data_IF_511529469487
#
_entry.id   IF_511529469487
#
_cell.length_a   1.000
_cell.length_b   1.000
_cell.length_c   1.000
_cell.angle_alpha   90.00
_cell.angle_beta   90.00
_cell.angle_gamma   90.00
#
_symmetry.space_group_name_H-M   'P 1'
#
loop_
_entity.id
_entity.type
_entity.pdbx_description
1 polymer ?
#
# COMPACT_ATOMS: atom_id res chain seq x y z
N UNK A 1 26.07 -10.45 20.61
CA UNK A 1 25.55 -9.51 19.23
C UNK A 1 26.00 -10.97 18.51
N UNK A 2 24.89 -11.50 18.08
CA UNK A 2 25.76 -12.86 16.70
C UNK A 2 26.22 -12.25 15.91
N UNK A 3 27.56 -13.19 15.41
CA UNK A 3 28.14 -13.14 14.33
C UNK A 3 27.13 -13.35 13.14
N UNK A 4 26.04 -13.96 12.95
CA UNK A 4 25.20 -14.43 12.13
C UNK A 4 24.48 -13.46 11.70
N UNK A 5 23.91 -12.17 12.43
CA UNK A 5 23.27 -10.74 12.30
C UNK A 5 23.79 -10.18 10.75
N UNK A 6 24.91 -10.49 11.46
CA UNK A 6 26.20 -9.12 10.51
C UNK A 6 25.86 -9.91 9.25
N UNK A 7 26.25 -11.05 9.21
CA UNK A 7 26.56 -11.69 7.95
C UNK A 7 25.15 -11.56 7.09
N UNK A 8 23.93 -12.13 7.55
CA UNK A 8 22.54 -11.80 7.28
C UNK A 8 22.65 -10.31 6.73
N UNK A 9 22.79 -9.57 7.68
CA UNK A 9 22.81 -8.08 6.70
C UNK A 9 23.53 -7.57 5.92
N UNK A 10 24.98 -8.49 5.53
CA UNK A 10 26.20 -8.17 4.81
C UNK A 10 25.43 -8.89 3.38
N UNK A 11 25.01 -9.95 3.23
CA UNK A 11 24.14 -10.81 2.11
C UNK A 11 22.44 -10.26 1.91
N UNK A 12 22.37 -9.46 2.84
CA UNK A 12 21.20 -9.50 2.41
C UNK A 12 20.77 -7.70 1.56
N UNK A 13 21.96 -6.72 2.14
CA UNK A 13 22.27 -5.87 1.39
C UNK A 13 22.81 -6.19 0.05
N UNK A 14 23.85 -6.89 -0.34
CA UNK A 14 24.17 -7.57 -1.58
C UNK A 14 23.36 -7.75 -2.86
N UNK A 15 22.40 -8.74 -2.04
CA UNK A 15 21.15 -9.46 -3.09
C UNK A 15 19.94 -8.81 -3.31
N UNK A 16 19.52 -7.89 -2.17
CA UNK A 16 18.19 -6.95 -2.02
C UNK A 16 18.62 -5.98 -1.61
N UNK A 17 19.53 -5.08 -1.51
CA UNK A 17 18.97 -3.90 -0.88
C UNK A 17 18.52 -3.29 0.34
N UNK A 18 18.29 -2.39 0.32
CA UNK A 18 17.95 -1.77 1.94
C UNK A 18 16.77 -3.11 2.73
N UNK A 19 15.62 -3.51 1.85
CA UNK A 19 14.58 -4.50 2.01
C UNK A 19 15.45 -5.70 1.88
N UNK A 20 16.12 -6.02 1.37
CA UNK A 20 17.28 -7.38 1.38
C UNK A 20 17.68 -7.14 3.07
N UNK A 21 18.51 -6.28 3.37
CA UNK A 21 18.86 -6.03 4.47
C UNK A 21 18.08 -6.53 5.57
N UNK A 22 17.28 -5.56 5.52
CA UNK A 22 16.12 -5.88 7.12
C UNK A 22 15.48 -7.22 6.85
N UNK A 23 15.51 -8.06 5.43
CA UNK A 23 14.75 -9.56 5.41
C UNK A 23 15.85 -10.11 6.06
N UNK A 24 17.53 -9.64 6.03
CA UNK A 24 18.71 -10.89 6.07
C UNK A 24 18.61 -10.41 7.69
N UNK A 25 18.28 -9.51 8.29
CA UNK A 25 18.76 -9.21 9.80
C UNK A 25 18.17 -9.80 10.60
N UNK A 26 16.30 -10.28 10.20
CA UNK A 26 15.32 -10.46 10.87
C UNK A 26 15.54 -11.50 10.53
N UNK A 27 15.42 -12.32 9.46
CA UNK A 27 15.14 -14.18 9.33
C UNK A 27 16.12 -14.39 8.60
N UNK A 28 17.81 -14.04 8.04
CA UNK A 28 18.42 -15.12 7.69
C UNK A 28 18.54 -15.60 6.50
N UNK A 29 19.91 -16.50 5.64
CA UNK A 29 20.05 -16.40 4.62
C UNK A 29 18.70 -17.12 3.91
N UNK A 30 18.06 -18.01 4.58
CA UNK A 30 17.30 -18.80 4.37
C UNK A 30 16.13 -18.65 3.63
N UNK A 31 15.45 -16.92 3.84
CA UNK A 31 14.47 -16.47 3.30
C UNK A 31 14.27 -16.12 1.90
N UNK A 32 15.79 -15.87 1.45
CA UNK A 32 16.37 -15.57 -0.10
C UNK A 32 16.43 -16.77 -1.46
N UNK A 33 15.60 -18.33 -0.51
CA UNK A 33 15.77 -19.15 -1.81
C UNK A 33 14.53 -19.63 -2.41
N UNK A 34 13.99 -18.60 -3.10
CA UNK A 34 13.00 -18.72 -3.67
C UNK A 34 12.64 -17.92 -4.87
N UNK A 35 12.32 -19.23 -6.04
CA UNK A 35 12.35 -17.88 -7.62
C UNK A 35 11.35 -16.49 -7.47
N UNK A 36 11.11 -15.97 -6.41
CA UNK A 36 10.04 -14.58 -6.82
C UNK A 36 10.25 -13.77 -5.43
N UNK A 37 11.74 -13.38 -5.72
CA UNK A 37 12.48 -11.84 -4.87
C UNK A 37 11.71 -10.85 -5.11
N UNK A 38 10.87 -10.37 -6.06
CA UNK A 38 10.60 -9.38 -6.34
C UNK A 38 8.94 -9.45 -5.60
N UNK A 39 8.29 -10.32 -5.38
CA UNK A 39 6.78 -10.57 -4.62
C UNK A 39 7.42 -10.69 -3.65
N UNK A 40 7.85 -10.95 -2.90
CA UNK A 40 8.33 -11.26 -1.39
C UNK A 40 9.04 -9.61 -0.97
N UNK A 41 9.70 -9.29 -2.03
CA UNK A 41 10.22 -7.76 -1.49
C UNK A 41 9.11 -6.74 -1.66
N UNK A 42 7.93 -7.10 -1.69
CA UNK A 42 6.68 -6.19 -2.23
C UNK A 42 6.22 -6.71 -0.90
N UNK A 43 5.65 -7.61 -0.45
CA UNK A 43 5.19 -8.22 0.51
C UNK A 43 5.62 -7.77 2.30
N UNK A 44 7.12 -7.77 2.14
CA UNK A 44 8.01 -7.54 3.17
C UNK A 44 7.98 -5.66 3.36
N UNK A 45 7.93 -4.96 2.25
CA UNK A 45 7.54 -3.48 1.88
C UNK A 45 6.27 -3.20 2.47
N UNK A 46 5.33 -3.73 2.32
CA UNK A 46 3.93 -3.73 3.03
C UNK A 46 3.85 -3.99 4.13
N UNK A 47 4.34 -4.84 5.17
CA UNK A 47 4.76 -4.85 6.47
C UNK A 47 5.44 -3.98 7.15
N UNK A 48 6.61 -3.32 6.34
CA UNK A 48 7.75 -2.25 7.08
C UNK A 48 6.77 -0.80 6.65
N UNK A 49 5.82 -0.59 5.76
CA UNK A 49 5.40 0.68 5.75
C UNK A 49 4.21 0.97 6.59
N UNK A 50 3.33 0.14 6.63
CA UNK A 50 2.50 -0.60 7.67
C UNK A 50 2.97 -0.41 8.94
N UNK A 51 3.92 -0.51 9.12
CA UNK A 51 4.48 -0.63 11.06
C UNK A 51 5.00 0.51 10.87
N UNK A 52 5.49 1.57 9.95
CA UNK A 52 6.09 3.16 9.98
C UNK A 52 4.36 3.58 10.42
N UNK A 53 3.34 3.20 9.41
CA UNK A 53 2.29 4.42 9.74
C UNK A 53 1.48 4.18 11.02
N UNK A 54 1.46 2.80 11.52
CA UNK A 54 0.82 2.18 13.03
C UNK A 54 1.36 2.72 13.97
N UNK A 55 2.81 3.06 13.93
CA UNK A 55 3.70 4.25 14.51
C UNK A 55 3.98 5.17 14.98
N UNK A 56 3.46 5.99 13.53
CA UNK A 56 3.83 7.33 13.55
C UNK A 56 2.98 8.72 14.24
N UNK A 57 2.33 8.27 14.99
CA UNK A 57 1.47 8.98 16.28
C UNK A 57 2.45 8.81 17.51
N UNK A 58 2.99 7.18 17.36
CA UNK A 58 3.29 7.24 18.55
C UNK A 58 2.23 6.00 19.67
N UNK A 59 1.24 5.57 18.95
CA UNK A 59 0.52 4.78 19.50
C UNK A 59 -0.10 3.87 18.49
N UNK A 60 -0.48 2.68 19.26
CA UNK A 60 -1.07 1.69 18.45
C UNK A 60 -1.48 0.89 18.81
N UNK A 61 -3.06 1.09 18.08
CA UNK A 61 -4.47 0.53 17.60
C UNK A 61 -4.34 -0.60 17.49
N UNK A 62 -5.49 -1.23 18.28
CA UNK A 62 -5.36 -2.76 18.14
C UNK A 62 -6.07 -2.87 16.47
N UNK A 63 -7.19 -2.16 16.35
CA UNK A 63 -7.53 -1.91 15.18
C UNK A 63 -6.70 -1.68 14.00
N UNK A 64 -5.61 -1.39 14.01
CA UNK A 64 -4.76 -1.17 12.66
C UNK A 64 -3.80 -2.49 12.18
N UNK A 65 -3.51 -2.39 14.09
CA UNK A 65 -2.87 -3.99 13.85
C UNK A 65 -3.54 -5.23 13.89
N UNK A 66 -4.75 -5.23 13.98
CA UNK A 66 -5.63 -6.35 13.45
C UNK A 66 -5.80 -6.25 11.89
N UNK A 67 -6.49 -5.17 11.41
CA UNK A 67 -6.32 -5.04 10.08
C UNK A 67 -5.10 -6.02 9.05
N UNK A 68 -3.83 -5.12 9.24
CA UNK A 68 -2.71 -6.11 9.18
C UNK A 68 -2.57 -7.28 9.08
N UNK A 69 -2.68 -8.16 9.99
CA UNK A 69 -2.67 -9.00 10.40
C UNK A 69 -3.76 -10.42 9.87
N UNK A 70 -5.03 -10.00 9.30
CA UNK A 70 -5.97 -9.97 8.83
C UNK A 70 -5.49 -9.97 7.51
N UNK A 71 -5.29 -8.99 6.92
CA UNK A 71 -5.06 -9.28 5.67
C UNK A 71 -3.36 -9.56 5.25
N UNK A 72 -2.69 -9.88 6.04
CA UNK A 72 -1.17 -10.83 5.98
C UNK A 72 -1.79 -11.93 5.80
N UNK A 73 -2.83 -12.76 6.84
CA UNK A 73 -3.25 -14.45 7.17
C UNK A 73 -4.35 -14.74 6.26
N UNK A 74 -4.85 -13.65 5.56
CA UNK A 74 -5.91 -14.13 4.27
C UNK A 74 -5.01 -14.42 3.20
N UNK A 75 -3.86 -12.96 3.01
CA UNK A 75 -3.04 -13.68 1.45
C UNK A 75 -2.30 -14.40 1.64
N UNK A 76 -1.42 -14.33 2.02
CA UNK A 76 -0.23 -15.47 2.25
C UNK A 76 -0.40 -16.40 3.49
N UNK A 77 -1.14 -16.62 4.07
CA UNK A 77 -1.92 -18.08 4.87
C UNK A 77 -0.98 -17.87 6.14
N UNK A 78 -1.34 -18.65 7.21
CA UNK A 78 -1.10 -18.32 8.60
C UNK A 78 0.71 -18.24 9.00
N UNK A 79 0.78 -19.69 8.00
CA UNK A 79 2.33 -19.97 8.57
C UNK A 79 3.39 -18.63 7.95
N UNK A 80 2.84 -18.44 7.14
CA UNK A 80 3.74 -17.13 6.37
C UNK A 80 3.45 -15.97 7.33
N UNK A 81 2.48 -15.74 7.47
CA UNK A 81 1.72 -14.32 8.06
C UNK A 81 2.64 -14.26 9.70
N UNK A 82 2.99 -15.38 10.48
CA UNK A 82 3.49 -15.63 11.52
C UNK A 82 5.32 -15.12 11.05
N UNK A 83 5.56 -15.52 10.73
CA UNK A 83 7.24 -15.35 9.83
C UNK A 83 7.09 -13.47 9.71
N UNK A 84 6.00 -12.97 8.67
CA UNK A 84 6.12 -11.72 9.05
C UNK A 84 5.68 -11.00 10.16
N UNK A 85 5.20 -11.29 11.24
CA UNK A 85 5.07 -10.59 12.32
C UNK A 85 5.63 -11.12 13.39
N UNK A 86 6.57 -12.11 13.10
CA UNK A 86 8.06 -11.75 14.11
C UNK A 86 9.01 -10.55 13.51
N UNK A 87 8.88 -10.19 12.31
CA UNK A 87 9.59 -9.50 11.66
C UNK A 87 9.10 -8.01 12.34
N UNK A 88 7.82 -7.56 12.30
CA UNK A 88 7.06 -6.37 12.42
C UNK A 88 6.94 -5.89 13.78
N UNK A 89 7.27 -7.21 14.96
CA UNK A 89 7.68 -7.11 16.00
C UNK A 89 8.69 -6.63 16.50
N UNK A 90 9.72 -6.83 15.87
CA UNK A 90 11.34 -6.38 16.02
C UNK A 90 11.25 -5.11 15.54
N UNK A 91 10.60 -4.29 14.49
CA UNK A 91 10.50 -3.13 13.71
C UNK A 91 10.88 -2.29 14.40
N UNK A 92 11.93 -1.31 14.81
CA UNK A 92 12.39 -0.27 15.57
C UNK A 92 12.14 0.97 14.51
N UNK A 93 10.96 1.82 14.77
CA UNK A 93 10.32 3.24 14.28
C UNK A 93 11.85 4.50 13.23
N UNK A 94 12.29 4.16 14.80
CA UNK A 94 13.73 5.10 14.59
C UNK A 94 14.49 4.97 13.59
N UNK A 95 15.07 3.45 13.13
CA UNK A 95 15.79 2.71 12.21
C UNK A 95 15.13 2.91 11.18
N UNK A 96 13.62 2.74 10.53
CA UNK A 96 13.09 2.32 9.39
C UNK A 96 12.81 4.03 9.07
N UNK A 97 12.48 4.69 9.86
CA UNK A 97 12.09 6.32 9.03
C UNK A 97 13.57 6.79 9.12
N UNK A 98 14.92 6.51 8.88
CA UNK A 98 15.72 6.79 8.04
C UNK A 98 16.09 5.91 6.66
N UNK A 99 15.17 4.53 7.01
CA UNK A 99 15.13 3.97 5.29
C UNK A 99 14.25 4.01 4.49
N UNK A 100 12.90 4.95 4.62
CA UNK A 100 11.97 4.83 4.33
C UNK A 100 12.29 5.33 2.18
N UNK A 101 13.09 6.10 1.88
CA UNK A 101 13.38 6.71 1.01
C UNK A 101 14.35 5.89 0.17
N UNK A 102 15.38 4.71 0.55
CA UNK A 102 15.86 4.39 0.43
C UNK A 102 15.28 3.21 0.18
N UNK A 103 14.22 2.22 0.70
CA UNK A 103 13.46 1.51 0.29
C UNK A 103 11.93 1.48 -0.76
N UNK A 104 11.68 3.00 -0.68
CA UNK A 104 10.88 3.07 -1.86
C UNK A 104 11.10 3.39 -2.91
N UNK A 105 12.40 3.86 -2.51
CA UNK A 105 13.80 3.90 -4.24
C UNK A 105 13.66 2.43 -4.76
N UNK A 106 13.92 1.86 -3.92
CA UNK A 106 14.38 -0.19 -4.28
C UNK A 106 12.73 -0.66 -5.11
N UNK A 107 11.91 -0.03 -4.19
CA UNK A 107 10.19 -0.41 -5.10
C UNK A 107 10.04 0.17 -6.37
N UNK A 108 10.60 1.06 -6.41
CA UNK A 108 10.44 1.95 -7.86
C UNK A 108 10.99 1.01 -8.90
N UNK A 109 12.11 0.47 -8.55
CA UNK A 109 12.88 0.16 -9.41
C UNK A 109 12.31 -1.56 -9.99
N UNK A 110 11.88 -2.61 -9.06
CA UNK A 110 10.68 -3.51 -9.46
C UNK A 110 9.82 -4.02 -9.58
N UNK A 111 8.80 -2.67 -9.06
CA UNK A 111 7.46 -2.46 -9.33
C UNK A 111 6.55 -1.91 -9.87
N UNK A 112 5.51 -2.06 -11.01
CA UNK A 112 4.94 -0.79 -11.67
C UNK A 112 4.24 -0.05 -10.81
N UNK A 113 3.72 0.94 -11.61
CA UNK A 113 2.91 2.27 -11.01
C UNK A 113 1.71 1.62 -10.60
N UNK A 114 1.15 0.27 -11.05
CA UNK A 114 -0.32 -0.01 -10.30
C UNK A 114 0.01 -0.99 -9.02
N UNK A 115 0.97 -1.67 -8.80
CA UNK A 115 1.73 -2.23 -7.82
C UNK A 115 1.83 -1.21 -6.72
N UNK A 116 2.68 -0.20 -6.74
CA UNK A 116 2.50 1.17 -5.94
C UNK A 116 1.62 1.91 -5.61
N UNK A 117 0.15 1.88 -6.98
CA UNK A 117 -1.00 2.59 -6.18
C UNK A 117 -1.80 1.97 -5.20
N UNK A 118 -1.47 0.06 -5.37
CA UNK A 118 -1.93 -1.03 -4.33
C UNK A 118 -1.39 -0.95 -2.75
N UNK A 119 -0.28 -0.40 -2.64
CA UNK A 119 0.60 -0.01 -1.14
C UNK A 119 -0.20 1.35 -0.60
N UNK A 120 -0.34 2.15 -1.54
CA UNK A 120 -0.89 3.21 -1.19
C UNK A 120 -2.81 3.13 -0.63
N UNK A 121 -3.29 2.64 -1.34
CA UNK A 121 -4.11 2.10 -0.92
C UNK A 121 -4.26 1.11 0.45
N UNK A 122 -3.56 0.19 0.35
CA UNK A 122 -3.64 -0.61 1.55
C UNK A 122 -2.88 0.25 2.96
N UNK A 123 -2.36 1.05 2.93
CA UNK A 123 -1.76 1.85 3.70
C UNK A 123 -2.76 2.98 4.19
N UNK A 124 -3.91 3.09 3.29
CA UNK A 124 -4.95 4.16 3.72
C UNK A 124 -6.44 2.93 4.30
N UNK A 125 -5.77 1.93 3.97
CA UNK A 125 -6.98 0.96 4.71
C UNK A 125 -6.48 0.46 6.19
N UNK A 126 -5.25 0.37 6.45
CA UNK A 126 -4.76 0.72 7.72
C UNK A 126 -5.22 1.29 8.61
N UNK A 127 -4.78 2.96 8.10
CA UNK A 127 -5.35 4.08 8.63
C UNK A 127 -6.89 4.28 8.97
N UNK A 128 -7.21 3.71 7.89
CA UNK A 128 -9.19 3.62 8.08
C UNK A 128 -10.15 2.99 9.38
N UNK A 129 -9.03 1.87 9.55
CA UNK A 129 -9.54 0.86 10.31
C UNK A 129 -10.09 0.61 11.47
N UNK A 130 -9.49 2.27 12.14
CA UNK A 130 -10.80 2.75 13.38
C UNK A 130 -11.65 3.50 12.86
N UNK A 131 -12.23 3.36 11.82
CA UNK A 131 -13.00 4.88 11.36
C UNK A 131 -12.41 5.82 11.44
N UNK A 132 -11.26 6.63 11.71
CA UNK A 132 -10.54 7.72 11.81
C UNK A 132 -9.13 7.62 11.26
N UNK A 133 -8.87 8.73 10.16
CA UNK A 133 -7.14 8.76 9.81
C UNK A 133 -6.64 10.06 10.41
N UNK A 134 -5.48 9.62 11.36
CA UNK A 134 -5.30 10.72 11.84
C UNK A 134 -4.39 10.98 10.56
N UNK A 135 -3.80 12.79 11.34
CA UNK A 135 -3.17 13.78 10.47
C UNK A 135 -1.83 13.21 10.28
N UNK A 136 -0.91 12.94 11.65
CA UNK A 136 0.50 12.44 11.04
C UNK A 136 0.05 11.13 10.20
N UNK A 137 -0.62 9.93 10.03
CA UNK A 137 -0.62 8.90 9.21
C UNK A 137 -0.72 9.43 8.00
N UNK A 138 -1.55 10.28 7.24
CA UNK A 138 -1.79 11.24 6.50
C UNK A 138 -0.87 11.52 5.84
N UNK A 139 -0.34 12.52 6.94
CA UNK A 139 0.95 12.74 6.35
C UNK A 139 2.46 11.86 5.82
N UNK A 140 2.24 10.92 6.49
CA UNK A 140 3.02 10.18 6.10
C UNK A 140 3.26 9.25 5.08
N UNK A 141 1.72 9.17 5.08
CA UNK A 141 1.51 8.16 3.75
C UNK A 141 1.79 8.98 2.43
N UNK A 142 1.15 10.53 2.14
CA UNK A 142 1.99 11.00 1.57
C UNK A 142 2.68 11.23 1.20
N UNK A 143 4.04 11.54 2.14
CA UNK A 143 5.39 11.13 2.01
C UNK A 143 5.66 9.85 1.11
N UNK A 144 5.14 8.82 1.34
CA UNK A 144 5.51 7.11 1.29
C UNK A 144 5.10 7.23 -0.60
N UNK A 145 4.02 8.04 -0.84
CA UNK A 145 3.38 8.52 -2.23
C UNK A 145 4.46 8.98 -2.88
N UNK A 146 4.71 10.02 -2.23
CA UNK A 146 5.48 10.86 -3.29
C UNK A 146 7.13 10.54 -3.41
N UNK A 147 7.62 9.27 -2.36
CA UNK A 147 8.89 8.76 -2.66
C UNK A 147 8.48 7.13 -3.62
N UNK A 148 7.26 7.12 -3.96
CA UNK A 148 6.96 6.18 -4.79
C UNK A 148 6.83 6.66 -6.19
N UNK A 149 6.76 7.97 -6.20
CA UNK A 149 6.31 8.66 -7.63
C UNK A 149 5.09 8.52 -7.85
N UNK A 150 4.39 8.27 -6.74
CA UNK A 150 2.69 8.77 -6.79
C UNK A 150 2.17 10.09 -7.92
N UNK A 151 1.30 10.61 -8.17
CA UNK A 151 1.00 11.59 -8.53
C UNK A 151 0.38 12.21 -7.10
N UNK A 152 0.29 13.41 -6.69
CA UNK A 152 -0.51 14.02 -5.77
C UNK A 152 -2.16 13.88 -6.55
N UNK A 153 -2.42 14.03 -7.58
CA UNK A 153 -3.67 13.32 -8.21
C UNK A 153 -4.35 11.63 -7.90
N UNK A 154 -3.91 11.14 -8.16
CA UNK A 154 -3.58 9.39 -7.74
C UNK A 154 -3.36 9.44 -5.99
N UNK A 155 -2.82 10.11 -5.28
CA UNK A 155 -2.86 10.38 -4.13
C UNK A 155 -4.36 10.40 -3.28
N UNK A 156 -4.82 11.42 -3.79
CA UNK A 156 -6.28 12.10 -3.61
C UNK A 156 -7.14 11.56 -3.85
N UNK A 157 -7.33 10.85 -5.21
CA UNK A 157 -8.24 10.09 -5.78
C UNK A 157 -8.29 8.82 -4.52
N UNK A 158 -7.04 7.86 -4.57
CA UNK A 158 -7.38 6.67 -3.05
C UNK A 158 -7.73 7.01 -2.10
N UNK A 159 -7.18 8.28 -1.51
CA UNK A 159 -7.75 9.37 -0.30
C UNK A 159 -9.34 8.98 -0.29
N UNK A 160 -9.94 9.51 -1.60
CA UNK A 160 -11.83 9.73 -1.34
C UNK A 160 -12.09 8.59 -1.39
N UNK A 161 -11.35 7.60 -1.28
CA UNK A 161 -12.07 6.33 -1.17
C UNK A 161 -12.45 5.29 0.48
N UNK A 162 -11.51 5.87 1.35
CA UNK A 162 -11.41 6.15 2.72
C UNK A 162 -11.99 7.32 3.40
N UNK A 163 -12.54 8.22 2.91
CA UNK A 163 -13.06 9.41 3.83
C UNK A 163 -14.79 8.76 3.66
N UNK A 164 -15.00 8.75 4.84
CA UNK A 164 -16.77 8.51 5.38
C UNK A 164 -16.99 9.94 5.12
N UNK A 165 -17.75 10.01 4.30
CA UNK A 165 -18.51 11.19 4.10
C UNK A 165 -20.09 10.95 4.40
N UNK A 166 -19.75 11.46 5.91
CA UNK A 166 -21.21 11.49 6.64
C UNK A 166 -22.09 12.61 6.36
N UNK A 167 -21.53 13.60 5.39
CA UNK A 167 -21.91 15.03 5.13
C UNK A 167 -22.37 14.64 3.77
N UNK A 168 -23.92 15.12 3.02
CA UNK A 168 -24.54 14.79 2.15
C UNK A 168 -23.75 14.98 0.27
N UNK A 169 -22.68 15.02 0.47
CA UNK A 169 -22.44 15.00 -0.68
C UNK A 169 -21.74 14.02 -1.91
N UNK A 170 -22.45 12.80 -1.68
CA UNK A 170 -22.29 11.49 -2.29
C UNK A 170 -21.42 11.65 -3.28
N UNK A 171 -21.70 12.47 -4.42
CA UNK A 171 -21.79 12.90 -5.78
C UNK A 171 -20.27 13.42 -5.47
N UNK A 172 -19.60 14.12 -4.92
CA UNK A 172 -18.21 14.73 -5.23
C UNK A 172 -17.61 13.62 -4.63
N UNK A 173 -17.62 12.93 -3.69
CA UNK A 173 -16.54 11.85 -3.54
C UNK A 173 -16.71 11.01 -5.00
N UNK A 174 -17.50 10.70 -6.10
CA UNK A 174 -17.50 10.41 -6.79
C UNK A 174 -16.43 10.77 -8.02
N UNK A 175 -16.52 11.60 -8.01
CA UNK A 175 -15.57 12.87 -8.86
C UNK A 175 -14.26 12.62 -8.46
N UNK A 176 -14.13 12.89 -7.33
CA UNK A 176 -12.60 12.93 -6.63
C UNK A 176 -11.93 11.67 -7.01
N UNK A 177 -13.03 10.49 -6.87
CA UNK A 177 -12.73 8.79 -7.57
C UNK A 177 -11.87 8.93 -8.19
N UNK A 178 -12.70 9.47 -9.57
CA UNK A 178 -12.34 9.54 -10.90
C UNK A 178 -11.41 11.19 -10.92
N UNK A 179 -11.33 11.43 -9.93
CA UNK A 179 -10.15 12.72 -9.95
C UNK A 179 -10.58 13.79 -10.98
N UNK A 180 -11.58 14.13 -11.25
CA UNK A 180 -12.00 15.23 -11.89
C UNK A 180 -13.10 16.19 -11.39
N UNK A 181 -13.35 17.10 -12.00
CA UNK A 181 -14.10 18.52 -11.27
C UNK A 181 -15.24 17.61 -11.72
N UNK A 182 -16.36 18.57 -10.65
CA UNK A 182 -18.00 18.14 -10.52
C UNK A 182 -18.44 18.85 -11.79
N UNK A 183 -18.11 19.72 -12.18
CA UNK A 183 -18.53 20.56 -13.51
C UNK A 183 -18.00 19.54 -14.80
N UNK A 184 -17.23 18.03 -14.57
CA UNK A 184 -16.84 18.02 -16.15
C UNK A 184 -17.74 17.81 -16.66
N UNK A 185 -17.79 17.29 -17.78
CA UNK A 185 -18.49 17.12 -18.90
C UNK A 185 -18.71 15.50 -19.31
N UNK A 186 -19.84 15.02 -19.58
CA UNK A 186 -19.91 13.46 -20.02
C UNK A 186 -18.70 12.80 -20.25
N UNK A 187 -18.25 13.29 -21.30
CA UNK A 187 -17.10 12.70 -22.12
C UNK A 187 -16.07 12.91 -21.25
N UNK A 188 -15.50 13.59 -20.53
CA UNK A 188 -14.38 14.07 -19.62
C UNK A 188 -14.53 12.85 -18.00
N UNK A 189 -15.86 12.91 -17.87
CA UNK A 189 -16.48 11.25 -17.05
C UNK A 189 -16.04 10.02 -17.59
N UNK A 190 -16.04 9.81 -18.80
CA UNK A 190 -15.79 8.89 -19.52
C UNK A 190 -14.30 8.45 -19.70
N UNK A 191 -13.23 9.85 -20.26
CA UNK A 191 -12.05 9.60 -20.32
C UNK A 191 -11.59 8.96 -19.06
N UNK A 192 -11.96 10.02 -18.06
CA UNK A 192 -11.28 9.91 -16.29
C UNK A 192 -11.61 8.12 -16.52
N UNK A 193 -12.74 7.43 -16.60
CA UNK A 193 -12.99 6.54 -15.99
C UNK A 193 -12.68 5.48 -16.96
N UNK A 194 -12.44 5.44 -18.40
CA UNK A 194 -11.10 4.66 -18.92
C UNK A 194 -9.94 4.85 -18.29
N UNK A 195 -9.49 5.84 -17.97
CA UNK A 195 -8.14 5.89 -17.69
C UNK A 195 -7.81 5.29 -16.60
N UNK A 196 -8.88 5.64 -15.39
CA UNK A 196 -8.59 4.86 -13.96
C UNK A 196 -9.00 3.41 -13.90
N UNK A 197 -9.99 2.94 -14.60
CA UNK A 197 -10.22 1.70 -15.05
C UNK A 197 -8.83 0.80 -15.81
N UNK A 198 -8.28 1.31 -16.71
CA UNK A 198 -7.07 1.06 -17.15
C UNK A 198 -5.75 0.90 -16.48
N UNK A 199 -6.05 2.10 -15.30
CA UNK A 199 -4.33 2.06 -13.71
C UNK A 199 -4.73 1.29 -13.30
N UNK A 200 -6.33 0.45 -12.79
CA UNK A 200 -6.55 0.12 -11.20
C UNK A 200 -6.85 -1.64 -11.94
N UNK A 201 -6.46 -1.83 -13.29
CA UNK A 201 -6.77 -3.26 -14.18
C UNK A 201 -6.20 -4.52 -13.58
N UNK A 202 -6.67 -5.28 -12.76
CA UNK A 202 -6.01 -6.02 -12.11
C UNK A 202 -5.26 -6.91 -12.84
N UNK A 203 -5.14 -7.66 -14.15
CA UNK A 203 -4.07 -7.49 -14.99
C UNK A 203 -2.69 -7.08 -15.08
N UNK A 204 -2.83 -6.07 -14.64
CA UNK A 204 -1.12 -5.11 -14.54
C UNK A 204 -0.88 -5.39 -13.76
N UNK A 205 -1.40 -5.90 -12.68
CA UNK A 205 -0.12 -6.82 -11.55
C UNK A 205 0.26 -7.57 -11.95
N UNK A 206 1.63 -7.77 -12.49
CA UNK A 206 2.67 -8.77 -12.58
C UNK A 206 3.71 -8.87 -11.27
N UNK A 207 3.71 -9.99 -10.83
CA UNK A 207 4.88 -10.46 -10.08
C UNK A 207 4.15 -10.73 -8.60
N UNK A 208 2.74 -9.88 -8.16
CA UNK A 208 2.29 -10.51 -6.85
C UNK A 208 1.40 -10.90 -6.83
N UNK A 209 1.40 -11.47 -5.72
CA UNK A 209 0.29 -12.66 -5.10
C UNK A 209 -1.03 -12.46 -5.97
N UNK A 210 -1.92 -13.79 -6.09
CA UNK A 210 -3.48 -13.81 -6.48
C UNK A 210 -3.84 -12.92 -5.20
N UNK A 211 -4.01 -13.01 -4.22
CA UNK A 211 -4.70 -12.02 -3.25
C UNK A 211 -4.39 -10.51 -2.86
N UNK A 212 -3.42 -9.91 -3.85
CA UNK A 212 -2.92 -9.00 -3.64
C UNK A 212 -3.75 -8.28 -5.23
N UNK A 213 -4.14 -9.46 -6.03
CA UNK A 213 -4.86 -8.83 -7.31
C UNK A 213 -6.16 -8.58 -6.81
N UNK A 214 -6.77 -9.47 -5.60
CA UNK A 214 -8.17 -9.09 -5.30
C UNK A 214 -8.42 -7.60 -4.35
N UNK A 215 -7.50 -7.20 -3.80
CA UNK A 215 -7.02 -5.93 -3.76
C UNK A 215 -7.29 -4.84 -4.57
N UNK A 216 -6.98 -5.17 -6.42
CA UNK A 216 -7.19 -4.20 -6.76
C UNK A 216 -8.51 -4.56 -7.41
N UNK A 217 -9.24 -5.79 -7.34
CA UNK A 217 -10.51 -5.59 -7.97
C UNK A 217 -11.43 -4.40 -7.06
N UNK A 218 -11.15 -4.77 -5.80
CA UNK A 218 -11.90 -4.01 -4.71
C UNK A 218 -11.81 -2.79 -5.31
N UNK A 219 -10.81 -1.89 -5.86
CA UNK A 219 -10.58 -0.76 -5.94
C UNK A 219 -11.33 -0.16 -7.76
N UNK A 220 -11.14 -1.18 -8.32
CA UNK A 220 -11.47 -1.44 -9.70
C UNK A 220 -13.16 -1.02 -9.81
N UNK A 221 -13.82 -2.08 -8.77
CA UNK A 221 -15.16 -1.80 -8.42
C UNK A 221 -15.53 -0.89 -7.84
N UNK A 222 -14.83 0.15 -6.71
CA UNK A 222 -14.86 1.88 -6.34
C UNK A 222 -14.75 2.45 -7.67
N UNK A 223 -14.04 1.95 -8.69
CA UNK A 223 -13.56 3.34 -9.90
C UNK A 223 -15.23 3.12 -10.84
N UNK A 224 -15.95 1.52 -10.80
CA UNK A 224 -16.95 1.87 -11.53
C UNK A 224 -18.18 2.24 -11.12
N UNK A 225 -17.99 2.31 -9.71
CA UNK A 225 -19.69 2.00 -8.75
C UNK A 225 -19.06 3.79 -9.04
N UNK A 226 -18.00 4.41 -8.84
CA UNK A 226 -18.27 6.19 -9.33
C UNK A 226 -18.66 6.21 -10.49
N UNK A 227 -17.95 5.77 -11.45
CA UNK A 227 -18.54 6.32 -12.85
C UNK A 227 -20.19 5.96 -12.90
N UNK A 228 -20.69 4.85 -12.70
CA UNK A 228 -22.06 4.82 -12.82
C UNK A 228 -23.31 5.55 -11.79
N UNK A 229 -22.33 5.86 -10.64
CA UNK A 229 -23.43 7.04 -9.37
C UNK A 229 -23.53 8.41 -10.47
N UNK A 230 -22.42 8.38 -11.04
CA UNK A 230 -22.21 10.05 -11.65
C UNK A 230 -22.80 9.79 -13.16
N UNK A 231 -23.35 8.98 -13.96
CA UNK A 231 -23.79 8.94 -15.14
C UNK A 231 -25.03 8.67 -14.83
N UNK A 232 -25.31 8.28 -13.84
CA UNK A 232 -27.35 8.10 -12.84
C UNK A 232 -27.69 9.64 -12.62
N UNK A 233 -26.46 10.52 -11.98
CA UNK A 233 -26.53 11.73 -11.68
C UNK A 233 -27.14 13.16 -12.74
N UNK A 234 -26.63 12.05 -14.20
CA UNK A 234 -26.68 12.95 -15.30
C UNK A 234 -27.72 13.48 -16.44
N UNK A 235 -28.31 12.18 -16.05
CA UNK A 235 -29.80 10.88 -17.16
C UNK A 235 -30.84 12.47 -16.09
#
# INVERSE_FOLDING_TARGET
>A
MSINKWIGIGAGWFLGGPIGAIIGYYIGKNFFQGKNDNAQAYEVSLLILSSLVIKSDGKIIKEELEYVKNFFTNTFGVNKANQYFKIFNNLNKQSLSSQLRPICKQLNKYINHSSRLQIIHFLFGVSASDNEIHISEKILIEKIATYLNISKYDFESIQSMFVDNRSDNSLEKYYKILGINNSASIDEVKKAYRKMAMKYHPDKLQGVSSDIVKLAEEKFQLVQDAYENIMKSIK
#
